data_IF_657787614990
#
_entry.id   IF_657787614990
#
_cell.length_a   1.000
_cell.length_b   1.000
_cell.length_c   1.000
_cell.angle_alpha   90.00
_cell.angle_beta   90.00
_cell.angle_gamma   90.00
#
_symmetry.space_group_name_H-M   'P 1'
#
loop_
_entity.id
_entity.type
_entity.pdbx_description
1 polymer ?
#
# COMPACT_ATOMS: atom_id res chain seq x y z
N UNK A 1 -25.03 3.00 -8.11
CA UNK A 1 -23.54 3.84 -8.92
C UNK A 1 -22.64 2.93 -9.20
N UNK A 2 -22.29 2.73 -10.43
CA UNK A 2 -21.37 2.18 -10.97
C UNK A 2 -19.70 2.60 -10.94
N UNK A 3 -18.87 1.65 -9.98
CA UNK A 3 -17.21 2.06 -9.74
C UNK A 3 -16.57 1.48 -10.57
N UNK A 4 -16.09 2.31 -11.39
CA UNK A 4 -14.95 1.71 -12.34
C UNK A 4 -13.64 2.16 -11.83
N UNK A 5 -12.44 1.46 -12.11
CA UNK A 5 -11.30 1.01 -11.80
C UNK A 5 -10.37 0.86 -12.92
N UNK A 6 -9.48 1.19 -12.96
CA UNK A 6 -8.01 0.83 -14.02
C UNK A 6 -6.98 0.59 -13.28
N UNK A 7 -7.13 0.73 -11.84
CA UNK A 7 -6.19 0.22 -10.58
C UNK A 7 -5.98 -1.26 -9.73
N UNK A 8 -5.56 -1.90 -9.99
CA UNK A 8 -5.48 -3.10 -9.37
C UNK A 8 -4.74 -3.57 -8.20
N UNK A 9 -5.59 -3.88 -6.94
CA UNK A 9 -4.70 -4.55 -5.79
C UNK A 9 -4.66 -5.59 -6.10
N UNK A 10 -3.52 -6.94 -6.26
CA UNK A 10 -4.02 -8.23 -5.87
C UNK A 10 -4.42 -8.90 -5.07
N UNK A 11 -5.13 -9.72 -4.71
CA UNK A 11 -5.41 -10.56 -3.45
C UNK A 11 -4.27 -10.98 -2.90
N UNK A 12 -4.32 -10.84 -1.67
CA UNK A 12 -2.85 -11.09 -0.85
C UNK A 12 -1.77 -10.25 -1.24
N UNK A 13 -1.85 -9.39 -2.37
CA UNK A 13 -1.01 -8.67 -2.71
C UNK A 13 0.20 -9.02 -3.63
N UNK A 14 -0.13 -10.47 -4.16
CA UNK A 14 0.45 -10.97 -5.33
C UNK A 14 0.11 -10.87 -6.82
N UNK A 15 1.03 -10.50 -7.70
CA UNK A 15 0.92 -10.41 -9.07
C UNK A 15 1.94 -11.46 -9.44
N UNK A 16 1.39 -12.44 -10.15
CA UNK A 16 2.34 -13.42 -11.20
C UNK A 16 2.38 -12.37 -12.80
N UNK A 17 3.71 -12.54 -13.19
CA UNK A 17 3.63 -12.26 -14.07
C UNK A 17 2.37 -11.95 -15.39
N UNK A 18 2.07 -13.46 -15.40
CA UNK A 18 0.84 -13.48 -16.36
C UNK A 18 -0.50 -12.31 -15.73
N UNK A 19 -0.63 -12.21 -14.47
CA UNK A 19 -1.45 -11.52 -13.91
C UNK A 19 -1.45 -9.80 -14.94
N UNK A 20 0.14 -9.31 -14.33
CA UNK A 20 0.69 -8.57 -14.83
C UNK A 20 0.21 -8.01 -16.61
N UNK A 21 0.57 -9.07 -17.38
CA UNK A 21 0.84 -9.28 -19.11
C UNK A 21 -1.34 -9.28 -18.99
N UNK A 22 -2.08 -9.57 -18.70
CA UNK A 22 -3.50 -9.83 -18.44
C UNK A 22 -4.06 -8.22 -18.07
N UNK A 23 -3.71 -7.70 -17.04
CA UNK A 23 -4.17 -6.58 -16.64
C UNK A 23 -3.87 -5.02 -17.26
N UNK A 24 -2.70 -5.64 -18.35
CA UNK A 24 -2.48 -4.36 -19.30
C UNK A 24 -3.18 -4.89 -20.94
N UNK A 25 -3.38 -5.98 -20.78
CA UNK A 25 -4.43 -6.05 -22.23
C UNK A 25 -5.41 -5.99 -21.90
N UNK A 26 -5.91 -5.89 -20.84
CA UNK A 26 -7.05 -5.17 -20.24
C UNK A 26 -7.59 -3.67 -20.08
N UNK A 27 -6.53 -2.90 -20.42
CA UNK A 27 -5.72 -1.61 -20.10
C UNK A 27 -6.45 -1.09 -18.46
N UNK A 28 -6.05 -2.14 -17.44
CA UNK A 28 -5.59 -1.55 -16.44
C UNK A 28 -4.19 -0.42 -16.16
N UNK A 29 -4.10 0.85 -15.64
CA UNK A 29 -3.28 1.48 -15.91
C UNK A 29 -2.30 1.13 -14.53
N UNK A 30 -2.83 0.54 -13.23
CA UNK A 30 -1.49 0.35 -12.25
C UNK A 30 -1.92 -1.19 -11.73
N UNK A 31 -0.59 -1.56 -11.46
CA UNK A 31 -0.60 -2.66 -10.80
C UNK A 31 -0.18 -2.56 -8.90
N UNK A 32 -1.26 -2.70 -7.88
CA UNK A 32 -0.20 -2.36 -6.71
C UNK A 32 -0.05 -3.44 -5.70
N UNK A 33 1.24 -4.16 -6.07
CA UNK A 33 1.69 -5.21 -5.65
C UNK A 33 2.19 -5.36 -3.77
N UNK A 34 2.75 -6.50 -3.60
CA UNK A 34 3.11 -6.23 -2.23
C UNK A 34 4.64 -5.40 -2.12
N UNK A 35 5.21 -5.32 -3.46
CA UNK A 35 6.08 -5.00 -3.00
C UNK A 35 6.35 -3.59 -3.68
N UNK A 36 5.88 -3.43 -4.80
CA UNK A 36 5.75 -2.08 -5.62
C UNK A 36 4.01 -1.63 -6.15
N UNK A 37 4.37 -0.21 -6.47
CA UNK A 37 3.07 0.60 -7.04
C UNK A 37 3.31 -0.06 -8.94
N UNK A 38 3.05 -0.61 -10.03
CA UNK A 38 4.01 -0.56 -11.05
C UNK A 38 2.53 0.14 -11.98
N UNK A 39 3.18 1.37 -12.55
CA UNK A 39 2.78 1.41 -14.16
C UNK A 39 3.04 0.32 -15.58
N UNK A 40 1.54 0.32 -15.61
CA UNK A 40 1.41 -0.58 -16.19
C UNK A 40 1.83 -0.62 -18.10
N UNK A 41 1.27 1.24 -18.41
CA UNK A 41 1.67 1.02 -19.37
C UNK A 41 3.37 1.73 -19.86
N UNK A 42 3.59 2.93 -19.11
CA UNK A 42 5.22 3.16 -19.45
C UNK A 42 6.25 2.35 -18.91
N UNK A 43 5.63 1.46 -17.83
CA UNK A 43 6.54 0.46 -17.10
C UNK A 43 7.17 0.79 -15.43
N UNK A 44 6.97 2.29 -15.52
CA UNK A 44 7.67 2.47 -14.21
C UNK A 44 7.08 1.90 -12.59
N UNK A 45 8.06 1.74 -12.04
CA UNK A 45 8.29 1.04 -10.68
C UNK A 45 8.72 1.53 -9.90
N UNK A 46 7.61 2.08 -8.69
CA UNK A 46 7.73 2.45 -7.75
C UNK A 46 7.81 1.64 -6.29
N UNK A 47 9.17 1.45 -5.48
CA UNK A 47 9.39 0.44 -5.12
C UNK A 47 8.37 1.35 -3.50
N UNK A 48 7.57 0.33 -2.85
CA UNK A 48 7.15 0.56 -1.46
C UNK A 48 6.32 -0.79 -0.94
N UNK A 49 6.87 -1.32 -0.39
CA UNK A 49 6.29 -3.06 0.33
C UNK A 49 5.08 -2.02 1.25
N UNK A 50 4.01 -3.22 1.35
CA UNK A 50 2.83 -3.05 1.70
C UNK A 50 2.95 -3.73 3.39
N UNK A 51 2.55 -2.50 4.24
CA UNK A 51 2.81 -3.06 5.57
C UNK A 51 1.28 -3.44 6.47
N UNK A 52 1.64 -4.32 6.73
CA UNK A 52 -0.39 -4.59 7.26
C UNK A 52 -0.41 -5.60 8.31
N UNK A 53 -1.70 -5.77 9.12
CA UNK A 53 -1.41 -6.67 10.28
C UNK A 53 -1.29 -7.98 9.58
N UNK A 54 -0.95 -9.08 10.04
CA UNK A 54 -0.71 -10.22 9.76
C UNK A 54 -2.15 -10.93 10.69
N UNK A 55 -3.08 -11.71 9.68
CA UNK A 55 -3.86 -12.72 10.36
C UNK A 55 -3.24 -13.76 11.21
N UNK A 56 -3.22 -13.76 12.28
CA UNK A 56 -2.33 -14.37 13.26
C UNK A 56 -3.07 -14.85 14.60
N UNK A 57 -3.21 -16.15 14.98
CA UNK A 57 -4.14 -16.14 16.90
C UNK A 57 -2.99 -15.56 17.43
N UNK A 58 -2.03 -15.39 17.85
CA UNK A 58 -1.10 -15.18 18.56
C UNK A 58 -0.23 -13.96 18.24
N UNK A 59 -0.14 -13.10 19.13
CA UNK A 59 0.87 -12.29 18.94
C UNK A 59 0.38 -10.86 18.49
N UNK A 60 -0.63 -10.58 19.15
CA UNK A 60 -1.42 -9.26 18.60
C UNK A 60 -0.84 -8.12 18.99
N UNK A 61 -0.18 -7.97 19.74
CA UNK A 61 0.51 -7.01 20.28
C UNK A 61 1.72 -6.25 19.99
N UNK A 62 2.58 -7.45 19.33
CA UNK A 62 3.91 -7.56 18.92
C UNK A 62 3.84 -7.34 17.13
N UNK A 63 2.36 -7.77 16.73
CA UNK A 63 2.33 -7.41 15.56
C UNK A 63 1.64 -6.05 15.27
N UNK A 64 1.13 -5.37 16.08
CA UNK A 64 0.63 -4.00 16.03
C UNK A 64 2.11 -3.15 15.93
N UNK A 65 3.09 -3.60 16.76
CA UNK A 65 4.71 -2.75 16.99
C UNK A 65 4.99 -3.26 15.64
N UNK A 66 5.05 -4.16 15.21
CA UNK A 66 6.20 -4.39 13.80
C UNK A 66 5.13 -3.61 12.71
N UNK A 67 3.70 -3.08 12.62
CA UNK A 67 3.35 -2.75 12.32
C UNK A 67 4.10 -1.01 11.93
N UNK A 68 3.92 -0.41 13.40
CA UNK A 68 4.18 1.15 13.54
C UNK A 68 5.84 0.82 12.93
N UNK A 69 6.92 0.21 13.70
CA UNK A 69 8.10 -0.12 13.14
C UNK A 69 8.47 0.21 11.61
N UNK A 70 7.86 -0.73 11.00
CA UNK A 70 7.63 -1.16 9.67
C UNK A 70 7.44 0.54 8.55
N UNK A 71 6.43 0.80 9.14
CA UNK A 71 5.99 1.93 8.12
C UNK A 71 6.86 3.43 8.87
N UNK A 72 7.15 3.39 10.17
CA UNK A 72 8.55 4.49 10.65
C UNK A 72 9.85 4.37 10.12
N UNK A 73 10.18 3.35 9.68
CA UNK A 73 11.22 3.04 8.83
C UNK A 73 11.12 3.27 7.56
N UNK A 74 10.28 2.84 6.71
CA UNK A 74 10.12 3.13 5.42
C UNK A 74 9.48 4.57 5.24
N UNK A 75 8.77 5.36 5.86
CA UNK A 75 8.83 6.94 6.19
C UNK A 75 9.85 7.40 5.85
N UNK A 76 10.61 7.21 7.16
CA UNK A 76 12.22 8.37 7.49
C UNK A 76 13.34 7.78 6.12
N UNK A 77 13.36 7.05 5.46
CA UNK A 77 13.94 6.66 3.98
C UNK A 77 13.11 8.06 3.08
N UNK A 78 12.01 8.21 3.05
CA UNK A 78 11.47 9.08 2.09
C UNK A 78 10.83 8.25 1.24
N UNK A 79 11.09 7.43 0.93
CA UNK A 79 10.22 5.91 0.35
C UNK A 79 8.59 5.84 0.29
N UNK A 80 7.96 5.45 -0.55
CA UNK A 80 6.63 5.60 -0.57
C UNK A 80 6.47 4.72 0.64
N UNK A 81 5.32 4.95 1.21
CA UNK A 81 4.79 4.18 2.35
C UNK A 81 3.46 3.83 2.16
N UNK A 82 3.08 2.46 2.06
CA UNK A 82 1.62 1.59 1.91
C UNK A 82 1.17 1.38 3.71
N UNK A 83 0.04 1.34 3.80
CA UNK A 83 -0.34 0.69 4.96
C UNK A 83 -1.36 -0.29 4.64
N UNK A 84 -1.64 -1.65 4.49
CA UNK A 84 -2.96 -2.27 4.37
C UNK A 84 -3.41 -2.59 5.48
N UNK A 85 -5.02 -2.78 5.79
CA UNK A 85 -5.58 -2.61 6.28
C UNK A 85 -7.32 -3.45 6.58
N UNK A 86 -7.31 -4.37 7.36
CA UNK A 86 -8.98 -4.98 7.35
C UNK A 86 -9.81 -4.21 7.75
N UNK A 87 -11.01 -4.28 7.65
CA UNK A 87 -11.69 -3.58 8.25
C UNK A 87 -12.70 -4.32 9.71
N UNK A 88 -12.32 -5.63 9.98
CA UNK A 88 -12.29 -6.13 11.24
C UNK A 88 -11.35 -5.75 12.13
N UNK A 89 -9.88 -5.24 11.39
CA UNK A 89 -9.40 -5.01 12.74
C UNK A 89 -9.12 -4.00 13.33
N UNK A 90 -10.20 -2.51 11.94
CA UNK A 90 -10.15 -1.05 13.02
C UNK A 90 -11.41 -1.73 14.47
N UNK A 91 -12.38 -2.48 14.04
CA UNK A 91 -12.98 -2.68 15.21
C UNK A 91 -12.73 -3.25 16.53
N UNK A 92 -11.70 -3.64 16.66
CA UNK A 92 -10.99 -4.19 17.47
C UNK A 92 -9.55 -2.82 17.99
N UNK A 93 -9.57 -2.45 19.40
CA UNK A 93 -8.78 -1.28 20.11
C UNK A 93 -7.48 -1.40 19.78
N UNK A 94 -6.52 -2.24 19.93
CA UNK A 94 -5.36 -2.31 19.77
C UNK A 94 -4.95 -2.70 18.22
N UNK A 95 -5.37 -3.58 16.95
CA UNK A 95 -5.27 -2.92 15.98
C UNK A 95 -5.27 -1.52 15.21
N UNK A 96 -6.44 -0.99 15.43
CA UNK A 96 -7.20 0.07 15.32
C UNK A 96 -5.96 1.89 15.59
N UNK A 97 -5.18 1.46 17.01
CA UNK A 97 -4.59 2.39 17.31
C UNK A 97 -3.27 1.49 16.76
N UNK A 98 -3.28 1.08 16.44
CA UNK A 98 -1.64 0.81 15.56
C UNK A 98 -1.78 1.38 14.40
N UNK A 99 -2.53 1.12 13.71
CA UNK A 99 -2.63 1.84 12.40
C UNK A 99 -3.02 3.20 12.41
N UNK A 100 -3.38 4.15 13.36
CA UNK A 100 -3.26 4.93 13.78
C UNK A 100 -2.17 5.59 14.01
N UNK A 101 -1.51 4.84 14.93
CA UNK A 101 0.17 5.47 15.05
C UNK A 101 0.99 5.11 14.01
N UNK A 102 0.44 4.24 13.29
CA UNK A 102 1.40 4.08 12.16
C UNK A 102 1.28 5.28 10.71
N UNK A 103 -0.15 5.36 10.61
CA UNK A 103 -0.27 6.82 10.17
C UNK A 103 0.45 8.27 10.43
N UNK A 104 0.46 8.51 11.66
CA UNK A 104 0.87 9.32 12.72
C UNK A 104 2.04 9.97 12.64
N UNK A 105 3.16 8.44 12.71
CA UNK A 105 4.49 8.48 12.49
C UNK A 105 4.81 8.90 11.13
N UNK A 106 4.11 8.08 10.09
CA UNK A 106 4.62 8.23 8.52
C UNK A 106 4.34 10.15 8.36
N UNK A 107 3.45 10.13 8.84
CA UNK A 107 3.12 11.92 8.63
C UNK A 107 4.01 12.71 9.28
N UNK A 108 4.90 12.67 10.58
CA UNK A 108 5.89 13.23 11.54
C UNK A 108 6.70 13.11 10.60
N UNK A 109 7.35 12.29 9.83
CA UNK A 109 8.02 12.17 8.87
C UNK A 109 7.94 12.37 7.43
N UNK A 110 6.87 13.59 7.24
CA UNK A 110 6.71 14.11 6.07
C UNK A 110 6.30 13.51 5.32
N UNK A 111 5.36 11.94 5.22
CA UNK A 111 5.08 11.41 4.10
C UNK A 111 3.23 12.18 4.08
N UNK A 112 2.93 12.92 2.78
CA UNK A 112 2.13 13.45 2.27
C UNK A 112 0.72 11.64 2.11
N UNK A 113 -0.23 12.07 2.44
CA UNK A 113 -1.44 11.24 2.40
C UNK A 113 -1.84 11.74 0.70
N UNK A 114 -1.95 10.51 0.13
CA UNK A 114 -2.20 10.28 -1.35
C UNK A 114 -3.06 9.23 -2.01
N UNK A 115 -3.88 9.09 -3.16
CA UNK A 115 -4.80 7.78 -3.26
C UNK A 115 -3.61 7.74 -4.68
N UNK A 116 -3.62 5.73 -5.26
CA UNK A 116 -2.97 5.44 -5.97
C UNK A 116 -3.25 6.57 -7.65
N UNK A 117 -3.92 7.10 -7.72
CA UNK A 117 -4.29 7.99 -9.08
C UNK A 117 -3.43 9.18 -8.64
N UNK A 118 -3.46 9.81 -7.48
CA UNK A 118 -2.56 10.88 -7.13
C UNK A 118 -1.24 10.64 -7.51
N UNK A 119 -0.74 9.65 -6.83
CA UNK A 119 0.82 8.87 -6.83
C UNK A 119 1.09 8.82 -8.32
N UNK A 120 0.36 8.36 -9.37
CA UNK A 120 0.57 8.06 -10.99
C UNK A 120 0.80 9.54 -11.54
N UNK A 121 -0.11 10.26 -11.09
CA UNK A 121 -0.05 11.97 -11.47
C UNK A 121 1.11 12.59 -11.75
N UNK A 122 1.50 12.44 -9.64
CA UNK A 122 2.37 13.30 -9.62
C UNK A 122 3.85 12.47 -9.87
N UNK A 123 3.87 11.42 -10.86
CA UNK A 123 5.02 10.86 -11.29
C UNK A 123 5.11 11.37 -12.48
N UNK A 124 4.14 11.30 -13.34
CA UNK A 124 4.00 12.08 -14.60
C UNK A 124 4.53 13.66 -14.71
N UNK A 125 4.37 14.10 -14.00
CA UNK A 125 4.33 15.25 -13.22
C UNK A 125 5.99 15.62 -13.67
N UNK A 126 6.67 14.51 -12.74
CA UNK A 126 8.13 14.72 -12.53
C UNK A 126 9.35 14.32 -13.85
N UNK A 127 8.13 13.85 -14.71
CA UNK A 127 8.93 13.07 -16.08
C UNK A 127 8.99 13.54 -17.16
#
# INVERSE_FOLDING_TARGET
MDLRTDYFAPPRWLASNGTLIALRRHGFRLCADVTAVRDLHNGVVIPGRVHGLARTERGEQWLCWALVLGVARAARRGGLVRIAVDAGDLVRPGPRQAVLDAIDIALHHGAEPMTYAGLHLSRLAVS
#
